data_IF_743391656781
#
_entry.id   IF_743391656781
#
_cell.length_a   1.000
_cell.length_b   1.000
_cell.length_c   1.000
_cell.angle_alpha   90.00
_cell.angle_beta   90.00
_cell.angle_gamma   90.00
#
_symmetry.space_group_name_H-M   'P 1'
#
loop_
_entity.id
_entity.type
_entity.pdbx_description
1 polymer ?
#
# COMPACT_ATOMS: atom_id res chain seq x y z
N UNK A 1 17.39 30.29 -3.46
CA UNK A 1 17.92 29.03 -2.24
C UNK A 1 17.89 28.18 -3.23
N UNK A 2 19.27 27.77 -3.72
CA UNK A 2 19.62 26.12 -4.06
C UNK A 2 19.77 25.11 -3.00
N UNK A 3 18.43 24.09 -3.57
CA UNK A 3 18.52 22.80 -2.94
C UNK A 3 19.89 21.95 -3.73
N UNK A 4 20.53 21.88 -2.39
CA UNK A 4 22.21 21.34 -2.29
C UNK A 4 21.32 19.34 -2.47
N UNK A 5 20.91 19.14 -4.01
CA UNK A 5 20.99 17.87 -4.35
C UNK A 5 21.89 16.72 -3.43
N UNK A 6 21.75 16.13 -2.47
CA UNK A 6 22.85 15.07 -2.21
C UNK A 6 22.69 13.85 -3.19
N UNK A 7 23.60 14.25 -3.92
CA UNK A 7 24.39 13.03 -4.37
C UNK A 7 24.03 11.92 -3.42
N UNK A 8 23.37 10.20 -4.05
CA UNK A 8 23.08 9.22 -3.78
C UNK A 8 24.46 8.69 -2.99
N UNK A 9 24.92 8.49 -1.73
CA UNK A 9 26.18 7.57 -1.67
C UNK A 9 25.95 6.61 -2.20
N UNK A 10 27.08 6.33 -3.09
CA UNK A 10 27.29 4.92 -3.65
C UNK A 10 27.62 3.65 -3.03
N UNK A 11 28.36 3.88 -1.40
CA UNK A 11 28.28 2.72 -0.42
C UNK A 11 26.62 2.49 0.29
N UNK A 12 25.84 3.37 0.33
CA UNK A 12 24.30 3.03 0.47
C UNK A 12 23.87 2.65 -0.56
N UNK A 13 23.81 2.35 -1.77
CA UNK A 13 23.90 1.11 -3.08
C UNK A 13 24.12 0.10 -2.81
N UNK A 14 25.26 -0.71 -2.02
CA UNK A 14 25.85 -1.87 -1.95
C UNK A 14 25.23 -2.30 -0.59
N UNK A 15 25.25 -1.62 0.52
CA UNK A 15 24.21 -2.37 1.69
C UNK A 15 22.77 -2.52 1.58
N UNK A 16 22.05 -1.45 0.46
CA UNK A 16 21.07 -1.71 0.26
C UNK A 16 20.96 -3.08 -0.71
N UNK A 17 21.53 -3.65 -1.18
CA UNK A 17 21.09 -4.97 -2.02
C UNK A 17 21.27 -6.63 -1.16
N UNK A 18 21.54 -6.04 -0.44
CA UNK A 18 21.81 -7.12 0.97
C UNK A 18 20.34 -7.49 1.76
N UNK A 19 19.42 -6.41 2.11
CA UNK A 19 18.27 -6.22 2.58
C UNK A 19 17.52 -7.39 2.02
N UNK A 20 16.83 -7.96 2.88
CA UNK A 20 15.34 -8.60 3.18
C UNK A 20 14.40 -7.57 3.39
N UNK A 21 13.52 -7.33 2.17
CA UNK A 21 12.92 -6.66 2.32
C UNK A 21 11.48 -7.11 1.85
N UNK A 22 10.23 -6.52 2.35
CA UNK A 22 8.52 -7.00 2.29
C UNK A 22 7.82 -5.87 1.23
N UNK A 23 8.09 -5.96 -0.09
CA UNK A 23 7.35 -4.59 -0.93
C UNK A 23 5.95 -5.37 -0.27
N UNK A 24 4.93 -4.52 -0.13
CA UNK A 24 3.56 -4.76 0.17
C UNK A 24 2.78 -3.79 -0.37
N UNK A 25 1.93 -4.13 -1.48
CA UNK A 25 0.97 -3.80 -2.08
C UNK A 25 -0.57 -4.11 -1.74
N UNK A 26 -1.75 -3.13 -2.10
CA UNK A 26 -2.98 -3.33 -2.08
C UNK A 26 -3.65 -4.44 -2.86
N UNK A 27 -3.75 -4.48 -3.91
CA UNK A 27 -4.19 -5.82 -4.65
C UNK A 27 -3.10 -5.41 -6.07
N UNK A 28 -2.81 -6.73 -6.25
CA UNK A 28 -2.62 -6.63 -8.12
C UNK A 28 -3.30 -7.41 -8.83
N UNK A 29 -4.22 -6.88 -9.47
CA UNK A 29 -5.64 -6.70 -10.16
C UNK A 29 -5.50 -6.01 -11.49
N UNK A 30 -4.89 -5.01 -11.89
CA UNK A 30 -4.97 -4.27 -13.08
C UNK A 30 -3.54 -3.60 -13.24
N UNK A 31 -3.19 -2.90 -14.38
CA UNK A 31 -2.20 -2.47 -14.79
C UNK A 31 -2.31 -1.01 -14.25
N UNK A 32 -2.27 -0.47 -13.28
CA UNK A 32 -2.71 1.21 -13.37
C UNK A 32 -1.06 1.70 -12.36
N UNK A 33 -0.85 3.22 -12.10
CA UNK A 33 0.46 3.63 -11.72
C UNK A 33 0.57 3.08 -10.34
N UNK A 34 -0.42 2.85 -9.05
CA UNK A 34 0.67 2.40 -7.96
C UNK A 34 1.04 1.01 -8.29
N UNK A 35 0.59 -0.04 -9.44
CA UNK A 35 1.07 -1.05 -9.36
C UNK A 35 2.48 -1.41 -10.08
N UNK A 36 2.51 -0.33 -10.90
CA UNK A 36 4.05 0.07 -11.65
C UNK A 36 5.05 0.36 -10.64
N UNK A 37 4.29 1.28 -9.88
CA UNK A 37 5.61 1.89 -8.31
C UNK A 37 5.70 0.39 -7.87
N UNK A 38 4.57 -0.10 -7.60
CA UNK A 38 5.09 -1.24 -6.39
C UNK A 38 5.95 -2.33 -7.04
N UNK A 39 5.66 -2.66 -8.52
CA UNK A 39 7.01 -3.46 -9.52
C UNK A 39 8.60 -2.64 -9.35
N UNK A 40 8.03 -1.35 -9.56
CA UNK A 40 10.07 -0.55 -9.52
C UNK A 40 10.60 -1.27 -8.14
N UNK A 41 9.61 -0.85 -6.91
CA UNK A 41 9.62 -1.34 -5.47
C UNK A 41 10.85 -2.73 -5.81
N UNK A 42 9.47 -3.64 -6.04
CA UNK A 42 10.24 -4.85 -6.07
C UNK A 42 11.58 -5.14 -6.62
N UNK A 43 11.77 -4.54 -7.84
CA UNK A 43 12.95 -4.86 -8.78
C UNK A 43 14.30 -4.10 -8.03
N UNK A 44 13.74 -3.12 -7.33
CA UNK A 44 14.70 -2.04 -6.64
C UNK A 44 15.32 -3.16 -5.39
N UNK A 45 15.50 -4.30 -4.86
CA UNK A 45 15.16 -4.99 -3.99
C UNK A 45 15.22 -6.48 -4.16
N UNK A 46 16.78 -7.05 -4.62
CA UNK A 46 16.77 -8.51 -5.02
C UNK A 46 16.29 -8.93 -4.01
N UNK A 47 15.34 -9.90 -4.14
CA UNK A 47 14.95 -11.04 -3.45
C UNK A 47 13.95 -10.70 -2.67
N UNK A 48 13.38 -9.59 -2.15
CA UNK A 48 12.08 -9.07 -1.90
C UNK A 48 10.84 -9.84 -2.13
N UNK A 49 10.77 -9.71 -0.96
CA UNK A 49 8.58 -10.79 -1.11
C UNK A 49 7.95 -9.67 -1.73
N UNK A 50 6.83 -10.04 -2.34
CA UNK A 50 5.98 -9.19 -2.75
C UNK A 50 4.36 -9.89 -2.14
N UNK A 51 4.02 -8.65 -0.81
CA UNK A 51 2.55 -9.15 -0.24
C UNK A 51 1.88 -8.21 -0.58
N UNK A 52 0.56 -8.61 -0.64
CA UNK A 52 -0.82 -8.21 -1.53
C UNK A 52 -2.07 -8.81 -0.46
N UNK A 53 -3.16 -8.19 -1.34
CA UNK A 53 -4.36 -8.97 -0.36
C UNK A 53 -4.65 -10.01 -1.72
N UNK A 54 -4.60 -9.56 -2.69
CA UNK A 54 -5.46 -10.41 -3.92
C UNK A 54 -4.17 -10.02 -5.19
N UNK A 55 -4.18 -11.47 -5.81
CA UNK A 55 -3.31 -11.41 -7.41
C UNK A 55 -4.37 -11.96 -8.36
N UNK A 56 -3.73 -11.08 -9.31
CA UNK A 56 -4.85 -11.66 -10.53
C UNK A 56 -3.11 -11.98 -11.83
N UNK A 57 -2.75 -12.89 -12.05
CA UNK A 57 -1.39 -13.38 -12.87
C UNK A 57 -1.04 -13.09 -14.19
N UNK A 58 -2.76 -13.01 -15.01
CA UNK A 58 -3.17 -12.48 -15.93
C UNK A 58 -2.73 -11.17 -16.33
N UNK A 59 -3.54 -10.11 -15.24
CA UNK A 59 -3.42 -8.79 -15.82
C UNK A 59 -2.16 -8.09 -14.58
N UNK A 60 -1.77 -8.82 -14.18
CA UNK A 60 -0.23 -8.23 -13.68
C UNK A 60 0.66 -9.35 -13.42
N UNK A 61 1.70 -9.78 -14.44
CA UNK A 61 2.72 -10.44 -14.49
C UNK A 61 3.88 -10.15 -13.67
N UNK A 62 4.12 -10.77 -12.38
CA UNK A 62 5.39 -10.15 -11.67
C UNK A 62 7.06 -10.48 -12.58
N UNK A 63 7.87 -9.41 -12.61
CA UNK A 63 8.85 -9.80 -13.30
C UNK A 63 10.27 -9.94 -12.09
N UNK A 64 10.93 -10.14 -12.66
CA UNK A 64 12.66 -11.13 -11.73
C UNK A 64 12.96 -11.57 -10.89
N UNK A 65 13.29 -12.97 -11.17
CA UNK A 65 13.77 -14.35 -10.16
C UNK A 65 12.62 -14.74 -9.54
N UNK A 66 11.24 -14.78 -9.93
CA UNK A 66 9.79 -15.46 -9.20
C UNK A 66 10.19 -15.22 -7.62
N UNK A 67 9.57 -13.66 -7.75
CA UNK A 67 9.27 -12.95 -5.85
C UNK A 67 8.40 -14.27 -5.31
N UNK A 68 8.88 -14.53 -4.17
CA UNK A 68 7.35 -14.99 -3.19
C UNK A 68 6.40 -14.11 -3.03
N UNK A 69 5.36 -14.71 -3.41
CA UNK A 69 4.19 -13.94 -3.69
C UNK A 69 3.15 -14.41 -2.26
N UNK A 70 3.14 -13.61 -1.33
CA UNK A 70 2.28 -13.99 -0.04
C UNK A 70 0.71 -13.00 -0.68
N UNK A 71 -0.14 -13.93 -0.63
CA UNK A 71 -2.14 -13.48 -0.82
C UNK A 71 -2.59 -13.83 0.35
N UNK A 72 -3.54 -12.72 0.62
CA UNK A 72 -4.76 -12.98 1.84
C UNK A 72 -5.07 -14.24 1.55
N UNK A 73 -6.04 -14.31 2.44
CA UNK A 73 -7.51 -15.24 2.22
C UNK A 73 -8.50 -15.12 1.75
N UNK A 74 -8.58 -13.96 0.94
CA UNK A 74 -9.47 -12.98 -0.46
C UNK A 74 -9.18 -13.62 -1.54
N UNK A 75 -7.73 -14.18 -1.90
CA UNK A 75 -7.21 -14.39 -2.76
C UNK A 75 -7.83 -15.65 -3.52
N UNK A 76 -8.61 -16.68 -2.69
CA UNK A 76 -8.87 -17.76 -2.66
C UNK A 76 -10.41 -17.82 -3.56
N UNK A 77 -10.96 -16.33 -3.30
CA UNK A 77 -12.28 -15.95 -4.00
C UNK A 77 -11.74 -15.62 -5.46
N UNK A 78 -11.95 -16.53 -6.58
CA UNK A 78 -12.02 -15.88 -7.80
C UNK A 78 -12.76 -14.25 -8.06
N UNK A 79 -13.90 -14.01 -7.76
CA UNK A 79 -14.27 -13.22 -8.06
C UNK A 79 -13.95 -11.67 -7.13
N UNK A 80 -13.09 -11.79 -5.98
CA UNK A 80 -12.32 -10.71 -5.73
C UNK A 80 -10.87 -10.58 -6.13
N UNK A 81 -10.23 -11.82 -7.17
CA UNK A 81 -9.12 -11.17 -7.72
C UNK A 81 -9.44 -10.60 -8.47
N UNK A 82 -10.50 -10.87 -9.73
CA UNK A 82 -11.07 -9.49 -10.62
C UNK A 82 -11.71 -8.37 -10.05
N UNK A 83 -11.79 -8.30 -8.70
CA UNK A 83 -12.70 -7.13 -8.26
C UNK A 83 -12.21 -7.33 -6.98
N UNK A 84 -10.88 -6.73 -6.45
CA UNK A 84 -11.14 -6.47 -5.11
C UNK A 84 -11.98 -5.54 -4.33
N UNK A 85 -12.25 -4.21 -4.85
CA UNK A 85 -13.14 -3.35 -4.11
C UNK A 85 -14.82 -4.11 -4.14
N UNK A 86 -15.19 -5.11 -4.37
CA UNK A 86 -15.97 -5.86 -3.48
C UNK A 86 -15.80 -6.57 -2.31
N UNK A 87 -14.60 -6.46 -1.78
CA UNK A 87 -14.13 -7.12 -0.41
C UNK A 87 -13.15 -5.77 0.36
N UNK A 88 -13.85 -4.40 -0.07
CA UNK A 88 -13.54 -2.77 0.67
C UNK A 88 -13.42 -3.34 2.20
N UNK A 89 -14.47 -3.68 2.95
CA UNK A 89 -14.83 -4.08 4.11
C UNK A 89 -13.79 -5.15 5.12
N UNK A 90 -13.18 -5.95 3.91
CA UNK A 90 -13.13 -6.78 4.26
C UNK A 90 -11.19 -6.43 4.22
N UNK A 91 -10.62 -6.24 3.14
CA UNK A 91 -9.06 -5.98 3.05
C UNK A 91 -8.71 -5.14 4.55
N UNK A 92 -8.89 -4.35 5.21
CA UNK A 92 -8.22 -4.27 6.75
C UNK A 92 -8.04 -5.45 7.23
N UNK A 93 -8.92 -6.33 7.66
CA UNK A 93 -8.47 -7.72 8.16
C UNK A 93 -7.77 -8.79 7.28
N UNK A 94 -7.88 -8.33 5.85
CA UNK A 94 -7.18 -9.82 5.44
C UNK A 94 -5.24 -9.11 5.39
N UNK A 95 -5.05 -7.58 5.74
CA UNK A 95 -3.77 -7.19 6.16
C UNK A 95 -3.36 -7.22 7.26
N UNK A 96 -4.19 -7.23 8.40
CA UNK A 96 -4.24 -7.58 9.89
C UNK A 96 -3.52 -8.86 10.39
N UNK A 97 -4.13 -9.67 9.27
CA UNK A 97 -3.99 -11.47 9.17
C UNK A 97 -2.59 -12.01 8.53
N UNK A 98 -1.82 -11.00 8.50
CA UNK A 98 -0.54 -11.51 7.10
C UNK A 98 0.67 -10.21 7.95
N UNK A 99 0.93 -10.88 8.93
CA UNK A 99 2.25 -10.25 10.14
C UNK A 99 3.46 -10.55 9.64
N UNK A 100 4.40 -9.08 9.04
CA UNK A 100 5.40 -9.56 8.68
C UNK A 100 6.75 -9.63 9.56
N UNK A 101 7.36 -10.75 8.89
CA UNK A 101 7.82 -11.12 9.91
C UNK A 101 9.49 -11.24 8.88
N UNK A 102 10.72 -11.82 9.81
CA UNK A 102 12.16 -11.63 9.06
C UNK A 102 12.51 -11.17 7.99
N UNK A 103 12.31 -9.90 8.78
CA UNK A 103 12.87 -9.13 7.41
C UNK A 103 13.67 -8.09 7.84
N UNK A 104 14.53 -6.84 7.21
CA UNK A 104 14.98 -5.63 7.56
C UNK A 104 14.36 -5.04 7.88
N UNK A 105 13.30 -4.35 6.67
CA UNK A 105 12.79 -3.05 6.14
C UNK A 105 11.53 -4.12 5.49
N UNK A 106 9.91 -2.83 5.85
CA UNK A 106 8.83 -3.18 5.00
C UNK A 106 8.31 -1.80 4.64
N UNK A 107 8.28 -1.97 2.45
CA UNK A 107 7.99 -0.95 2.08
C UNK A 107 6.70 -0.95 1.43
N UNK A 108 5.42 -0.18 1.76
CA UNK A 108 4.24 -0.36 1.99
C UNK A 108 4.13 1.04 0.44
N UNK A 109 3.40 0.39 -0.67
CA UNK A 109 3.03 0.80 -2.00
C UNK A 109 1.27 0.80 -1.53
N UNK A 110 0.61 1.66 -1.56
CA UNK A 110 -0.65 1.93 -0.87
C UNK A 110 -1.21 3.05 -0.92
N UNK A 111 -2.51 2.39 -1.19
CA UNK A 111 -3.81 3.81 -1.55
C UNK A 111 -4.99 3.24 -0.43
N UNK A 112 -4.58 2.60 0.36
CA UNK A 112 -5.72 2.32 1.28
C UNK A 112 -5.39 1.14 2.74
N UNK A 113 -4.72 0.01 2.16
CA UNK A 113 -4.99 -1.20 2.90
C UNK A 113 -3.30 -1.17 3.27
N UNK A 114 -2.35 -1.18 2.49
CA UNK A 114 -1.04 -1.96 2.54
C UNK A 114 -0.22 -1.67 3.66
N UNK A 115 -0.43 -0.09 3.90
CA UNK A 115 -0.24 0.20 4.88
C UNK A 115 -0.35 -0.09 6.56
N UNK A 116 -1.78 -0.68 6.20
CA UNK A 116 -2.44 -1.32 7.71
C UNK A 116 -1.32 -2.87 7.61
N UNK A 117 -0.55 -3.14 7.45
CA UNK A 117 0.26 -4.39 7.66
C UNK A 117 0.81 -4.38 8.81
N UNK A 118 0.61 -5.38 9.68
CA UNK A 118 1.48 -5.30 10.77
C UNK A 118 3.12 -5.67 10.56
N UNK A 119 4.07 -5.09 11.50
CA UNK A 119 5.42 -5.29 11.04
C UNK A 119 5.99 -5.14 12.35
N UNK A 120 7.31 -6.14 12.78
CA UNK A 120 8.27 -5.02 13.65
C UNK A 120 9.44 -4.33 13.17
N UNK A 121 9.33 -4.63 11.98
CA UNK A 121 10.72 -4.20 11.57
C UNK A 121 10.35 -2.67 10.87
N UNK A 122 10.98 -1.65 10.86
CA UNK A 122 10.88 -0.37 9.89
C UNK A 122 10.30 -0.48 9.04
N UNK A 123 8.56 -0.10 8.76
CA UNK A 123 7.90 0.78 8.05
C UNK A 123 8.13 1.61 7.54
N UNK A 124 7.91 1.68 6.15
CA UNK A 124 8.00 2.71 5.05
C UNK A 124 6.93 3.04 4.61
N UNK A 125 5.64 3.80 4.89
CA UNK A 125 4.80 3.90 3.46
C UNK A 125 4.59 4.69 2.27
N UNK A 126 4.85 4.73 0.54
CA UNK A 126 4.57 5.40 -0.11
C UNK A 126 3.03 4.91 -0.35
N UNK A 127 2.49 6.05 0.19
CA UNK A 127 1.03 6.46 -0.14
C UNK A 127 1.26 7.39 -1.10
N UNK A 128 -0.05 6.59 -1.97
CA UNK A 128 -0.48 7.35 -3.41
C UNK A 128 -1.82 8.24 -3.49
N UNK A 129 -2.01 8.12 -2.35
CA UNK A 129 -3.76 8.79 -1.64
C UNK A 129 -4.19 8.16 -0.48
N UNK A 130 -4.74 8.70 0.39
CA UNK A 130 -5.54 8.64 1.51
C UNK A 130 -6.85 7.54 0.73
N UNK A 131 -7.52 6.43 1.02
CA UNK A 131 -8.58 5.95 0.74
C UNK A 131 -9.74 6.70 0.71
N UNK A 132 -10.23 7.17 -0.88
CA UNK A 132 -10.68 7.86 -0.93
C UNK A 132 -11.94 7.84 -0.43
N UNK A 133 -12.81 6.65 -0.67
CA UNK A 133 -14.37 5.70 -0.31
C UNK A 133 -14.45 5.51 0.96
N UNK A 134 -13.63 6.13 2.15
CA UNK A 134 -13.44 6.32 3.27
C UNK A 134 -13.53 7.69 3.70
N UNK A 135 -12.68 8.38 3.26
CA UNK A 135 -12.36 9.77 3.57
C UNK A 135 -13.41 11.32 2.82
N UNK A 136 -14.08 10.59 1.75
CA UNK A 136 -14.52 11.53 0.36
C UNK A 136 -15.97 10.44 0.24
N UNK A 137 -16.68 10.07 1.45
CA UNK A 137 -17.55 8.61 0.77
C UNK A 137 -19.14 9.04 0.12
N UNK A 138 -19.03 10.37 -0.15
CA UNK A 138 -19.88 10.78 -1.51
C UNK A 138 -19.93 10.32 -2.94
N UNK A 139 -18.43 10.25 -3.12
CA UNK A 139 -17.65 9.86 -4.18
C UNK A 139 -17.62 8.28 -4.69
N UNK A 140 -17.82 7.63 -3.52
CA UNK A 140 -18.28 6.01 -3.75
C UNK A 140 -19.71 5.50 -3.42
N UNK A 141 -20.15 6.04 -2.31
CA UNK A 141 -21.52 5.76 -2.05
C UNK A 141 -23.00 6.09 -2.30
N UNK A 142 -22.92 6.73 -3.44
CA UNK A 142 -23.77 7.30 -4.96
C UNK A 142 -24.00 6.44 -5.61
N UNK A 143 -23.16 5.81 -6.06
CA UNK A 143 -23.88 4.45 -7.20
C UNK A 143 -23.75 3.42 -6.56
N UNK A 144 -24.23 3.02 -4.88
CA UNK A 144 -24.12 1.79 -4.45
C UNK A 144 -25.32 1.25 -4.28
N UNK A 145 -25.72 0.35 -4.22
CA UNK A 145 -27.62 0.14 -3.68
C UNK A 145 -27.78 0.08 -2.23
N UNK A 146 -28.96 1.12 -1.99
CA UNK A 146 -29.54 0.76 -0.53
C UNK A 146 -28.61 0.01 0.71
N UNK A 147 -28.30 -1.52 0.22
CA UNK A 147 -28.11 -2.39 1.35
C UNK A 147 -26.92 -1.99 1.53
N UNK A 148 -25.88 -2.11 0.65
CA UNK A 148 -24.23 -1.94 0.53
C UNK A 148 -24.14 -0.16 0.97
N UNK A 149 -24.65 0.67 0.74
CA UNK A 149 -24.57 1.78 1.13
C UNK A 149 -24.65 2.25 2.76
N UNK A 150 -26.26 1.21 3.54
CA UNK A 150 -26.09 1.15 4.66
C UNK A 150 -25.25 0.60 5.36
N UNK A 151 -24.58 -0.89 5.27
CA UNK A 151 -23.58 -1.66 5.46
C UNK A 151 -22.38 -0.52 5.79
N UNK A 152 -21.60 -0.03 4.45
CA UNK A 152 -20.85 0.94 4.63
C UNK A 152 -20.80 1.85 5.45
N UNK A 153 -22.05 2.76 5.70
CA UNK A 153 -21.46 4.32 6.81
C UNK A 153 -22.23 3.43 7.96
N UNK A 154 -22.68 1.99 8.65
CA UNK A 154 -22.14 1.58 9.55
C UNK A 154 -20.52 0.89 10.25
N UNK A 155 -20.39 0.75 9.17
CA UNK A 155 -18.67 -0.18 9.49
C UNK A 155 -17.70 1.32 9.31
N UNK A 156 -18.07 2.41 8.47
CA UNK A 156 -17.29 3.86 8.72
C UNK A 156 -16.59 4.03 9.61
N UNK A 157 -16.95 4.30 11.13
CA UNK A 157 -16.53 4.31 12.65
C UNK A 157 -15.27 3.68 12.77
N UNK A 158 -15.30 2.40 12.50
CA UNK A 158 -14.41 1.32 12.68
C UNK A 158 -13.75 1.32 11.63
N UNK A 159 -13.76 1.35 10.16
CA UNK A 159 -12.62 1.54 9.17
C UNK A 159 -11.55 2.84 9.32
N UNK A 160 -12.67 3.65 9.34
CA UNK A 160 -11.60 5.08 9.97
C UNK A 160 -10.53 5.32 11.41
N UNK A 161 -10.79 4.42 12.22
CA UNK A 161 -9.82 3.87 13.47
C UNK A 161 -8.81 3.19 13.24
N UNK A 162 -9.53 2.01 12.18
CA UNK A 162 -8.32 1.16 11.71
C UNK A 162 -7.31 1.85 10.87
N UNK A 163 -7.78 2.64 9.68
CA UNK A 163 -6.96 2.88 8.64
C UNK A 163 -5.87 4.34 9.38
N UNK A 164 -6.63 4.88 10.54
CA UNK A 164 -5.32 6.24 11.43
C UNK A 164 -4.65 5.34 12.17
N UNK A 165 -5.19 3.81 12.83
CA UNK A 165 -3.83 3.11 13.33
C UNK A 165 -3.05 2.84 12.41
N UNK A 166 -3.15 2.10 11.32
CA UNK A 166 -2.46 1.61 10.21
C UNK A 166 -1.36 3.09 9.95
N UNK A 167 -2.02 4.10 9.40
CA UNK A 167 -1.07 5.26 9.48
C UNK A 167 -0.07 5.85 10.85
N UNK A 168 -0.55 5.42 12.18
CA UNK A 168 0.26 6.11 12.97
C UNK A 168 1.67 5.22 13.01
N UNK A 169 1.36 3.71 12.38
CA UNK A 169 2.17 2.34 12.65
C UNK A 169 3.64 2.69 11.85
N UNK A 170 3.55 3.58 10.94
CA UNK A 170 4.86 4.06 9.58
C UNK A 170 5.47 4.39 10.61
N UNK A 171 6.79 4.42 10.52
CA UNK A 171 8.19 5.56 11.01
C UNK A 171 8.38 6.35 9.46
N UNK A 172 7.76 6.17 8.39
CA UNK A 172 7.87 7.24 7.25
C UNK A 172 6.83 7.16 6.83
N UNK A 173 6.36 8.31 6.40
CA UNK A 173 5.47 8.31 5.11
C UNK A 173 5.83 9.03 3.82
N UNK A 174 6.28 8.29 2.57
CA UNK A 174 6.53 9.19 1.46
C UNK A 174 5.09 9.40 0.53
N UNK A 175 4.96 10.10 -0.08
CA UNK A 175 4.15 10.53 -1.05
C UNK A 175 4.54 10.85 -2.92
N UNK A 176 3.91 11.00 -3.87
CA UNK A 176 4.27 10.97 -4.89
C UNK A 176 4.12 12.46 -5.35
N UNK A 177 3.76 13.31 -4.62
CA UNK A 177 3.17 14.67 -4.65
C UNK A 177 2.52 15.80 -3.79
N UNK A 178 2.98 16.79 -4.49
CA UNK A 178 2.58 17.86 -2.89
C UNK A 178 0.76 17.96 -2.62
N UNK A 179 0.59 17.51 -3.78
CA UNK A 179 -1.34 17.28 -3.42
C UNK A 179 -1.57 16.70 -2.35
N UNK A 180 -0.97 14.97 -2.72
CA UNK A 180 -0.79 14.00 -1.23
C UNK A 180 -0.48 14.43 -0.73
N UNK A 181 0.91 15.09 -0.57
CA UNK A 181 1.02 15.59 0.96
C UNK A 181 0.10 15.99 1.89
N UNK A 182 -0.51 17.24 0.82
CA UNK A 182 -1.63 17.84 1.87
C UNK A 182 -2.95 16.92 2.48
N UNK A 183 -3.18 16.26 1.32
CA UNK A 183 -4.39 15.31 2.01
C UNK A 183 -4.20 14.38 2.98
N UNK A 184 -2.94 13.71 3.24
CA UNK A 184 -1.82 12.71 3.87
C UNK A 184 -1.97 13.85 5.72
N UNK A 185 -1.15 14.95 5.35
CA UNK A 185 -1.41 15.65 5.95
C UNK A 185 -2.67 16.84 6.78
N UNK A 186 -3.82 16.18 6.54
CA UNK A 186 -5.31 16.72 6.49
C UNK A 186 -5.45 15.83 7.28
N UNK A 187 -5.42 14.27 6.95
CA UNK A 187 -6.16 13.15 6.90
C UNK A 187 -5.46 12.35 8.52
N UNK A 188 -4.02 12.62 8.36
CA UNK A 188 -3.62 11.81 9.50
C UNK A 188 -2.41 12.89 10.28
N UNK A 189 -2.44 13.49 9.87
CA UNK A 189 -1.10 14.94 10.66
C UNK A 189 -0.16 14.75 10.71
N UNK A 190 0.21 13.77 9.29
CA UNK A 190 1.61 13.12 9.01
C UNK A 190 2.01 14.59 7.61
N UNK A 191 3.24 14.60 8.06
CA UNK A 191 3.86 15.56 7.48
C UNK A 191 4.79 14.81 6.32
N UNK A 192 4.48 14.60 5.20
CA UNK A 192 4.85 13.32 4.59
C UNK A 192 6.36 13.95 3.05
N UNK A 193 7.39 13.47 2.94
CA UNK A 193 7.92 13.49 2.35
C UNK A 193 7.70 13.21 0.63
N UNK A 194 7.83 14.62 -0.26
CA UNK A 194 7.42 13.99 -1.51
C UNK A 194 8.80 13.67 -2.05
N UNK A 195 8.27 12.03 -2.63
CA UNK A 195 9.22 11.45 -3.60
C UNK A 195 8.58 11.09 -5.03
N UNK A 196 8.61 11.65 -5.83
CA UNK A 196 8.54 11.55 -7.08
C UNK A 196 8.15 9.65 -7.65
N UNK A 197 7.30 9.48 -8.33
CA UNK A 197 7.05 8.48 -8.73
C UNK A 197 8.19 7.60 -9.53
N UNK A 198 8.84 6.53 -9.44
CA UNK A 198 9.73 6.09 -10.24
C UNK A 198 9.97 5.91 -11.71
N UNK A 199 8.15 6.38 -12.29
CA UNK A 199 7.52 5.70 -13.65
C UNK A 199 7.01 7.04 -14.66
#
# INVERSE_FOLDING_TARGET
MAVAERRADPAAGEHVADLRVAVVHDYLTQRGGAERVALVLLDTFPGARMITSVHDPEAVRLRGGDPVVETSWLNRVPALRRDPRRALPLLPGAFDRMPVRDVDAVVCSSTGFAHGIPAKAPKVVYCHNPPRWLYQPEDYLHDQPLPVRAALTALRPRLLRWDRRAAASADRYLVNSTVVRERVRRVYGIDAQVLAPPV
#
